data_IF_681429811313
#
_entry.id   IF_681429811313
#
_cell.length_a   1.000
_cell.length_b   1.000
_cell.length_c   1.000
_cell.angle_alpha   90.00
_cell.angle_beta   90.00
_cell.angle_gamma   90.00
#
_symmetry.space_group_name_H-M   'P 1'
#
loop_
_entity.id
_entity.type
_entity.pdbx_description
1 polymer ?
#
# COMPACT_ATOMS: atom_id res chain seq x y z
N UNK A 1 -6.55 58.21 -35.75
CA UNK A 1 -7.87 58.92 -35.74
C UNK A 1 -8.95 58.76 -35.08
N UNK A 2 -9.35 60.00 -34.27
CA UNK A 2 -10.46 59.55 -34.08
C UNK A 2 -11.46 58.93 -32.70
N UNK A 3 -11.39 58.81 -31.41
CA UNK A 3 -11.55 60.44 -30.83
C UNK A 3 -13.46 60.81 -30.61
N UNK A 4 -13.61 60.13 -29.96
CA UNK A 4 -14.70 61.46 -29.23
C UNK A 4 -15.80 60.64 -27.96
N UNK A 5 -15.45 61.25 -27.03
CA UNK A 5 -16.19 61.56 -25.42
C UNK A 5 -17.46 62.20 -25.68
N UNK A 6 -18.20 61.78 -24.96
CA UNK A 6 -19.05 62.95 -23.76
C UNK A 6 -20.26 62.02 -23.19
N UNK A 7 -20.21 62.15 -21.85
CA UNK A 7 -20.37 63.29 -20.86
C UNK A 7 -22.03 63.54 -21.04
N UNK A 8 -23.19 63.44 -20.02
CA UNK A 8 -24.23 64.12 -19.39
C UNK A 8 -24.71 63.10 -18.83
N UNK A 9 -24.68 63.48 -16.80
CA UNK A 9 -24.88 64.23 -16.45
C UNK A 9 -26.48 64.69 -15.22
N UNK A 10 -26.39 64.22 -14.40
CA UNK A 10 -27.68 64.48 -13.48
C UNK A 10 -29.05 64.03 -13.05
N UNK A 11 -29.39 63.75 -12.13
CA UNK A 11 -30.27 63.98 -11.63
C UNK A 11 -32.12 64.00 -11.81
N UNK A 12 -32.46 62.46 -11.00
CA UNK A 12 -33.59 63.47 -10.03
C UNK A 12 -33.51 61.84 -9.05
N UNK A 13 -33.64 62.32 -7.44
CA UNK A 13 -34.20 61.83 -6.64
C UNK A 13 -35.73 62.00 -6.21
N UNK A 14 -36.18 60.58 -6.05
CA UNK A 14 -37.20 60.42 -5.23
C UNK A 14 -37.94 58.94 -4.68
N UNK A 15 -37.74 58.63 -3.33
CA UNK A 15 -37.44 57.51 -2.84
C UNK A 15 -39.12 56.65 -2.84
N UNK A 16 -38.96 55.64 -2.47
CA UNK A 16 -39.49 54.51 -1.87
C UNK A 16 -39.10 53.55 -1.60
N UNK A 17 -39.05 52.70 -0.46
CA UNK A 17 -38.58 51.76 0.38
C UNK A 17 -39.30 50.70 -0.20
N UNK A 18 -38.77 49.91 -1.21
CA UNK A 18 -39.81 48.20 -1.63
C UNK A 18 -38.53 47.34 -1.43
N UNK A 19 -38.21 46.97 -0.29
CA UNK A 19 -37.42 45.42 -0.04
C UNK A 19 -37.60 44.16 -0.61
N UNK A 20 -37.67 43.74 -1.73
CA UNK A 20 -37.70 42.54 -2.62
C UNK A 20 -36.68 41.77 -1.53
N UNK A 21 -37.87 40.71 -0.89
CA UNK A 21 -37.18 39.65 -0.08
C UNK A 21 -37.34 38.45 -1.24
N UNK A 22 -35.93 37.71 -1.64
CA UNK A 22 -36.78 36.95 -2.33
C UNK A 22 -37.24 35.68 -2.04
N UNK A 23 -38.31 35.01 -2.38
CA UNK A 23 -39.44 34.12 -2.16
C UNK A 23 -38.96 33.03 -1.47
N UNK A 24 -37.92 32.51 -2.22
CA UNK A 24 -37.13 31.62 -1.98
C UNK A 24 -36.32 30.82 -0.72
N UNK A 25 -36.38 31.89 0.62
CA UNK A 25 -35.89 31.48 1.73
C UNK A 25 -36.73 31.24 2.34
N UNK A 26 -38.45 31.46 2.31
CA UNK A 26 -39.45 31.89 3.33
C UNK A 26 -39.85 30.26 3.41
N UNK A 27 -39.33 29.38 2.22
CA UNK A 27 -40.03 28.20 1.95
C UNK A 27 -38.97 26.86 2.74
N UNK A 28 -37.56 27.27 2.58
CA UNK A 28 -36.65 26.75 3.57
C UNK A 28 -37.15 26.88 5.19
N UNK A 29 -36.57 28.14 6.04
CA UNK A 29 -37.63 28.39 7.11
C UNK A 29 -38.50 27.37 7.52
N UNK A 30 -40.02 27.32 6.75
CA UNK A 30 -40.88 27.01 6.93
C UNK A 30 -40.91 25.16 7.21
N UNK A 31 -39.92 24.45 6.18
CA UNK A 31 -39.70 23.36 6.19
C UNK A 31 -39.04 23.02 7.35
N UNK A 32 -37.93 23.52 7.99
CA UNK A 32 -37.19 23.43 9.35
C UNK A 32 -37.66 23.49 10.53
N UNK A 33 -39.06 24.58 10.25
CA UNK A 33 -39.93 24.79 11.20
C UNK A 33 -40.41 23.51 11.83
N UNK A 34 -41.21 23.23 10.70
CA UNK A 34 -41.74 21.68 10.54
C UNK A 34 -41.02 20.17 10.97
N UNK A 35 -40.15 20.36 10.33
CA UNK A 35 -39.15 18.99 11.05
C UNK A 35 -38.57 18.74 12.75
N UNK A 36 -38.92 20.23 13.17
CA UNK A 36 -38.66 20.03 14.44
C UNK A 36 -39.53 19.89 15.49
N UNK A 37 -41.01 19.90 15.00
CA UNK A 37 -41.98 20.26 15.84
C UNK A 37 -42.94 18.69 15.42
N UNK A 38 -42.57 17.95 14.67
CA UNK A 38 -42.90 16.67 14.11
C UNK A 38 -42.31 15.52 14.64
N UNK A 39 -41.26 15.92 15.52
CA UNK A 39 -40.58 14.27 16.36
C UNK A 39 -39.85 13.23 15.75
N UNK A 40 -39.18 13.83 14.02
CA UNK A 40 -38.86 13.32 13.45
C UNK A 40 -37.34 13.09 13.76
N UNK A 41 -37.37 11.83 14.87
CA UNK A 41 -36.16 11.18 15.14
C UNK A 41 -35.22 11.12 13.94
N UNK A 42 -34.07 11.78 13.88
CA UNK A 42 -33.11 11.85 12.11
C UNK A 42 -33.11 10.24 12.14
N UNK A 43 -33.42 9.52 11.25
CA UNK A 43 -33.36 8.42 10.62
C UNK A 43 -31.83 8.63 10.74
N UNK A 44 -31.13 7.82 11.82
CA UNK A 44 -29.49 8.05 11.22
C UNK A 44 -29.48 6.85 10.25
N UNK A 45 -28.95 7.20 9.06
CA UNK A 45 -29.06 6.62 8.35
C UNK A 45 -27.54 5.57 8.53
N UNK A 46 -28.64 4.04 8.19
CA UNK A 46 -27.77 3.34 8.53
C UNK A 46 -26.97 2.86 7.58
N UNK A 47 -25.34 3.25 7.90
CA UNK A 47 -24.45 3.66 6.67
C UNK A 47 -24.46 1.69 7.08
N UNK A 48 -24.66 1.23 5.58
CA UNK A 48 -24.02 0.05 5.78
C UNK A 48 -22.96 -0.04 5.44
N UNK A 49 -22.32 -1.20 6.23
CA UNK A 49 -21.09 -1.65 6.50
C UNK A 49 -20.06 -1.37 5.06
N UNK A 50 -19.20 -1.07 4.59
CA UNK A 50 -18.18 -1.34 3.37
C UNK A 50 -18.64 -2.73 3.01
N UNK A 51 -18.64 -3.14 1.72
CA UNK A 51 -18.19 -4.23 1.56
C UNK A 51 -16.28 -4.52 1.19
N UNK A 52 -15.76 -5.44 2.28
CA UNK A 52 -14.76 -5.83 2.09
C UNK A 52 -14.38 -7.34 1.90
N UNK A 53 -13.24 -7.43 0.98
CA UNK A 53 -13.03 -8.89 0.06
C UNK A 53 -11.08 -9.14 0.47
N UNK A 54 -11.61 -9.75 1.51
CA UNK A 54 -10.20 -10.79 1.27
C UNK A 54 -9.46 -11.23 0.22
N UNK A 55 -8.43 -11.27 -0.50
CA UNK A 55 -8.34 -11.80 -1.57
C UNK A 55 -7.10 -12.66 -1.17
N UNK A 56 -6.56 -14.12 -1.25
CA UNK A 56 -5.41 -14.57 -1.23
C UNK A 56 -4.84 -14.98 -2.12
N UNK A 57 -3.80 -14.45 -2.90
CA UNK A 57 -3.43 -15.30 -4.03
C UNK A 57 -2.39 -16.76 -3.96
N UNK A 58 -2.60 -17.28 -4.46
CA UNK A 58 -2.42 -18.87 -4.02
C UNK A 58 -1.27 -19.36 -5.66
N UNK A 59 0.28 -19.53 -4.81
CA UNK A 59 0.50 -20.42 -5.73
C UNK A 59 1.50 -22.06 -5.30
N UNK A 60 0.82 -22.88 -5.47
CA UNK A 60 1.38 -24.02 -4.61
C UNK A 60 1.41 -24.08 -3.28
N UNK A 61 0.71 -23.54 -2.70
CA UNK A 61 0.50 -23.35 -1.25
C UNK A 61 -0.44 -24.17 -0.07
N UNK A 62 -0.70 -25.46 -0.52
CA UNK A 62 -1.51 -26.42 -0.08
C UNK A 62 -1.66 -26.41 1.24
N UNK A 63 -0.30 -26.39 2.03
CA UNK A 63 0.31 -26.51 3.39
C UNK A 63 0.00 -25.15 3.97
N UNK A 64 -0.07 -24.17 3.14
CA UNK A 64 -0.56 -22.58 3.91
C UNK A 64 -1.85 -22.24 4.28
N UNK A 65 -2.73 -22.88 3.13
CA UNK A 65 -4.08 -23.07 3.03
C UNK A 65 -4.63 -23.78 3.94
N UNK A 66 -4.45 -24.22 4.11
CA UNK A 66 -4.68 -25.51 5.86
C UNK A 66 -4.26 -25.29 6.78
N UNK A 67 -3.51 -24.30 6.66
CA UNK A 67 -3.04 -24.09 7.97
C UNK A 67 -3.57 -22.78 8.26
N UNK A 68 -3.77 -21.57 7.78
CA UNK A 68 -3.96 -20.19 7.64
C UNK A 68 -5.60 -20.13 7.40
N UNK A 69 -6.30 -20.85 6.40
CA UNK A 69 -7.65 -20.40 5.88
C UNK A 69 -8.35 -20.09 6.91
N UNK A 70 -8.35 -21.49 7.77
CA UNK A 70 -9.39 -21.41 9.41
C UNK A 70 -9.34 -20.39 9.92
N UNK A 71 -8.18 -19.16 9.87
CA UNK A 71 -8.75 -17.98 10.90
C UNK A 71 -8.60 -17.13 10.29
N UNK A 72 -8.24 -17.00 8.86
CA UNK A 72 -9.00 -16.41 7.58
C UNK A 72 -10.52 -16.23 7.67
N UNK A 73 -10.89 -17.39 7.94
CA UNK A 73 -12.66 -17.60 7.75
C UNK A 73 -13.30 -17.27 9.25
N UNK A 74 -12.54 -17.30 10.24
CA UNK A 74 -13.06 -17.18 11.57
C UNK A 74 -12.89 -15.27 11.71
N UNK A 75 -12.68 -14.83 10.51
CA UNK A 75 -12.79 -13.31 10.84
C UNK A 75 -14.62 -12.84 10.69
N UNK A 76 -14.49 -11.75 11.80
CA UNK A 76 -15.77 -11.09 12.26
C UNK A 76 -15.78 -10.25 11.60
N UNK A 77 -16.54 -10.08 10.07
CA UNK A 77 -16.98 -9.13 9.71
C UNK A 77 -18.23 -8.81 9.02
N UNK A 78 -19.22 -8.44 8.87
CA UNK A 78 -20.33 -8.63 8.43
C UNK A 78 -20.43 -8.57 6.64
N UNK A 79 -20.43 -8.00 6.09
CA UNK A 79 -19.82 -7.73 4.73
C UNK A 79 -18.79 -8.01 3.99
N UNK A 80 -18.38 -9.54 4.75
CA UNK A 80 -16.86 -10.18 4.35
C UNK A 80 -17.11 -11.12 3.17
N UNK A 81 -16.25 -11.19 1.97
CA UNK A 81 -16.04 -11.97 1.22
C UNK A 81 -14.71 -12.61 1.20
N UNK A 82 -14.48 -13.86 1.11
CA UNK A 82 -13.39 -14.52 1.10
C UNK A 82 -12.83 -14.97 0.09
N UNK A 83 -12.38 -14.87 -0.80
CA UNK A 83 -11.37 -14.96 -2.46
C UNK A 83 -9.71 -15.60 -2.49
N UNK A 84 -9.70 -17.37 -2.73
CA UNK A 84 -8.23 -17.89 -2.92
C UNK A 84 -8.67 -17.68 -4.08
N UNK A 85 -7.65 -16.60 -4.93
CA UNK A 85 -6.85 -16.93 -6.25
C UNK A 85 -6.13 -16.92 -6.76
N UNK A 86 -6.42 -19.03 -7.18
CA UNK A 86 -5.25 -19.89 -7.70
C UNK A 86 -4.58 -19.00 -9.02
N UNK A 87 -2.93 -18.84 -8.67
CA UNK A 87 -2.63 -18.33 -10.10
C UNK A 87 -1.75 -19.39 -10.53
N UNK A 88 -2.74 -20.58 -11.02
CA UNK A 88 -2.02 -21.26 -11.86
C UNK A 88 -1.33 -22.66 -10.71
N UNK A 89 -1.26 -22.69 -9.72
CA UNK A 89 -1.21 -24.26 -8.60
C UNK A 89 -1.05 -25.42 -9.60
N UNK A 90 0.19 -26.58 -9.66
CA UNK A 90 0.30 -27.79 -9.82
C UNK A 90 -0.30 -28.67 -8.67
N UNK A 91 0.07 -28.48 -7.54
CA UNK A 91 -0.20 -29.09 -6.43
C UNK A 91 -1.43 -29.43 -5.77
N UNK A 92 -2.19 -29.64 -4.86
CA UNK A 92 -3.87 -30.01 -4.54
C UNK A 92 -4.10 -29.01 -3.95
N UNK A 93 -3.78 -27.60 -4.25
CA UNK A 93 -4.34 -26.72 -4.12
C UNK A 93 -5.94 -26.05 -4.15
N UNK A 94 -6.43 -26.49 -5.30
CA UNK A 94 -7.45 -26.34 -5.78
C UNK A 94 -8.55 -27.35 -5.64
N UNK A 95 -8.15 -28.61 -4.80
CA UNK A 95 -8.68 -29.82 -4.61
C UNK A 95 -8.88 -29.44 -3.16
N UNK A 96 -7.99 -29.04 -2.52
CA UNK A 96 -7.99 -28.52 -0.75
C UNK A 96 -9.37 -27.56 -0.98
N UNK A 97 -9.32 -26.30 -1.73
CA UNK A 97 -10.15 -25.20 -1.28
C UNK A 97 -11.68 -25.82 -1.91
N UNK A 98 -11.80 -26.52 -2.90
CA UNK A 98 -13.06 -26.90 -3.19
C UNK A 98 -13.96 -28.53 -2.49
N UNK A 99 -12.82 -29.15 -1.46
CA UNK A 99 -13.40 -30.03 -0.40
C UNK A 99 -13.57 -29.35 0.73
N UNK A 100 -12.36 -29.27 1.46
CA UNK A 100 -12.20 -28.85 2.70
C UNK A 100 -13.09 -27.51 3.10
N UNK A 101 -12.91 -26.85 1.94
CA UNK A 101 -13.54 -24.83 2.30
C UNK A 101 -14.09 -24.09 1.42
N UNK A 102 -15.61 -24.92 0.78
CA UNK A 102 -16.29 -25.18 -0.22
C UNK A 102 -17.25 -23.61 -0.15
N UNK A 103 -17.36 -23.21 1.10
CA UNK A 103 -17.54 -21.63 1.71
C UNK A 103 -16.20 -20.41 1.25
N UNK A 104 -15.66 -20.65 0.55
CA UNK A 104 -14.31 -19.68 -0.07
C UNK A 104 -14.72 -19.85 -1.55
N UNK A 105 -14.47 -18.69 -1.96
CA UNK A 105 -14.47 -18.74 -3.47
C UNK A 105 -13.23 -18.66 -4.24
N UNK A 106 -13.72 -19.43 -4.99
CA UNK A 106 -11.95 -20.10 -5.42
C UNK A 106 -12.52 -19.41 -7.34
N UNK A 107 -11.36 -18.81 -7.39
CA UNK A 107 -11.14 -17.95 -8.93
C UNK A 107 -9.69 -18.59 -9.31
N UNK A 108 -9.29 -19.26 -10.68
CA UNK A 108 -8.41 -19.84 -11.12
C UNK A 108 -7.76 -19.30 -12.25
N UNK A 109 -6.60 -19.12 -12.35
CA UNK A 109 -5.95 -18.70 -13.32
C UNK A 109 -4.89 -19.97 -13.85
N UNK A 110 -4.91 -20.00 -15.33
CA UNK A 110 -3.90 -21.30 -16.11
C UNK A 110 -2.45 -21.18 -15.84
N UNK A 111 -1.71 -20.26 -15.54
CA UNK A 111 -0.41 -19.74 -15.45
C UNK A 111 -0.18 -18.69 -13.86
N UNK A 112 1.12 -19.22 -13.73
CA UNK A 112 1.15 -18.39 -13.01
C UNK A 112 2.24 -16.68 -13.23
N UNK A 113 1.31 -15.67 -13.13
CA UNK A 113 1.71 -14.57 -13.63
C UNK A 113 2.32 -13.66 -12.47
N UNK A 114 3.04 -14.53 -11.48
CA UNK A 114 3.87 -13.52 -10.28
C UNK A 114 2.69 -12.58 -9.65
N UNK A 115 2.86 -12.06 -8.46
CA UNK A 115 2.46 -11.51 -7.73
C UNK A 115 1.80 -10.58 -8.17
N UNK A 116 2.38 -9.92 -8.69
CA UNK A 116 1.66 -8.03 -9.94
C UNK A 116 1.15 -8.84 -10.35
N UNK A 117 0.92 -9.94 -11.50
CA UNK A 117 -0.12 -10.25 -12.63
C UNK A 117 -1.24 -10.56 -11.95
N UNK A 118 -0.67 -11.50 -10.95
CA UNK A 118 -1.91 -12.55 -10.45
C UNK A 118 -3.02 -11.87 -9.44
N UNK A 119 -2.46 -10.49 -9.10
CA UNK A 119 -3.50 -9.61 -7.97
C UNK A 119 -4.39 -8.45 -8.93
N UNK A 120 -3.76 -8.50 -10.00
CA UNK A 120 -4.05 -7.71 -11.21
C UNK A 120 -5.43 -8.01 -11.72
N UNK A 121 -5.08 -9.51 -12.18
CA UNK A 121 -5.84 -10.30 -13.15
C UNK A 121 -6.69 -10.68 -11.96
N UNK A 122 -6.81 -10.94 -10.52
CA UNK A 122 -8.17 -11.78 -9.18
C UNK A 122 -8.75 -10.25 -9.13
N UNK A 123 -8.48 -8.99 -8.62
CA UNK A 123 -8.92 -8.12 -8.43
C UNK A 123 -9.91 -7.41 -9.43
N UNK A 124 -9.88 -7.91 -11.01
CA UNK A 124 -10.65 -7.71 -11.75
C UNK A 124 -12.10 -8.19 -11.96
N UNK A 125 -11.90 -9.36 -10.72
CA UNK A 125 -13.12 -10.03 -10.89
C UNK A 125 -14.16 -10.23 -9.45
N UNK A 126 -13.30 -9.29 -8.40
CA UNK A 126 -13.45 -9.25 -7.23
C UNK A 126 -14.22 -8.03 -7.40
N UNK A 127 -15.77 -7.97 -6.44
CA UNK A 127 -16.63 -6.29 -6.54
C UNK A 127 -16.76 -6.31 -4.32
N UNK A 128 -15.71 -5.35 -4.54
CA UNK A 128 -15.53 -5.14 -2.67
C UNK A 128 -15.52 -3.25 -2.94
N UNK A 129 -15.92 -1.86 -1.49
CA UNK A 129 -15.68 -1.34 -1.47
C UNK A 129 -13.91 -1.66 -0.92
N UNK A 130 -13.84 -2.26 -0.71
CA UNK A 130 -12.17 -2.54 0.07
C UNK A 130 -11.68 -3.92 -0.05
N UNK A 131 -10.37 -3.56 -0.75
CA UNK A 131 -9.61 -5.09 -1.06
C UNK A 131 -8.86 -5.23 0.34
N UNK A 132 -8.62 -6.39 0.73
CA UNK A 132 -7.46 -6.80 1.96
C UNK A 132 -6.81 -8.09 0.88
N UNK A 133 -5.68 -7.28 0.31
CA UNK A 133 -4.19 -8.56 -0.21
C UNK A 133 -3.78 -9.01 0.96
N UNK A 134 -3.94 -10.66 1.34
CA UNK A 134 -3.48 -11.32 2.16
C UNK A 134 -2.29 -12.55 1.80
N UNK A 135 -1.42 -12.48 2.20
CA UNK A 135 -0.35 -13.54 1.81
C UNK A 135 -1.43 -15.01 2.29
N UNK A 136 -0.97 -16.08 1.72
CA UNK A 136 -1.46 -17.53 2.36
C UNK A 136 -0.77 -18.31 3.40
N UNK A 137 0.18 -17.79 4.08
CA UNK A 137 0.97 -17.88 5.15
C UNK A 137 1.09 -16.97 6.40
N UNK A 138 -0.25 -16.31 6.22
CA UNK A 138 -0.93 -15.09 7.47
C UNK A 138 -1.69 -15.78 8.09
N UNK A 139 -1.56 -16.16 9.60
CA UNK A 139 -2.64 -16.06 10.86
C UNK A 139 -3.18 -14.74 11.34
N UNK A 140 -4.90 -14.77 11.04
CA UNK A 140 -5.11 -13.36 11.14
C UNK A 140 -6.06 -13.38 12.73
N UNK A 141 -6.10 -12.07 13.74
CA UNK A 141 -7.39 -11.42 14.81
C UNK A 141 -8.15 -11.81 14.14
N UNK A 142 -8.97 -12.75 15.14
CA UNK A 142 -10.65 -12.58 14.28
C UNK A 142 -11.57 -11.56 13.93
N UNK A 143 -10.79 -10.09 14.65
CA UNK A 143 -11.20 -8.62 15.20
C UNK A 143 -9.74 -7.86 13.97
N UNK A 144 -9.11 -7.95 13.17
CA UNK A 144 -8.78 -7.27 12.83
C UNK A 144 -8.90 -6.21 11.58
N UNK A 145 -10.18 -6.84 10.82
CA UNK A 145 -11.09 -5.33 9.77
C UNK A 145 -11.95 -4.89 10.05
N UNK A 146 -12.39 -4.58 11.61
CA UNK A 146 -13.40 -3.40 12.07
C UNK A 146 -12.19 -1.79 12.24
N UNK A 147 -10.59 -2.25 13.01
CA UNK A 147 -10.20 -0.56 13.13
C UNK A 147 -9.23 -0.70 11.42
N UNK A 148 -9.19 -1.40 10.68
CA UNK A 148 -8.97 -0.84 9.28
C UNK A 148 -9.73 -0.34 8.46
N UNK A 149 -10.94 -0.68 8.66
CA UNK A 149 -12.56 -0.05 7.45
C UNK A 149 -12.19 1.03 8.80
N UNK A 150 -12.44 1.20 10.14
CA UNK A 150 -12.89 2.47 10.67
C UNK A 150 -11.40 3.57 10.41
N UNK A 151 -10.37 3.32 10.35
CA UNK A 151 -9.51 4.12 10.23
C UNK A 151 -9.68 4.53 8.33
N UNK A 152 -10.22 3.61 7.43
CA UNK A 152 -10.17 4.60 6.63
C UNK A 152 -11.26 5.12 5.68
N UNK A 153 -12.30 4.80 7.02
CA UNK A 153 -13.99 5.56 6.71
C UNK A 153 -13.63 6.71 7.52
N UNK A 154 -12.75 7.44 8.64
CA UNK A 154 -12.47 7.77 9.04
C UNK A 154 -11.65 9.80 8.07
N UNK A 155 -11.61 8.89 7.15
CA UNK A 155 -10.40 9.60 6.38
C UNK A 155 -10.48 9.48 5.13
N UNK A 156 -11.02 10.00 4.19
CA UNK A 156 -11.18 10.01 2.66
C UNK A 156 -9.85 9.95 2.17
N UNK A 157 -8.85 10.74 2.73
CA UNK A 157 -7.80 10.66 1.99
C UNK A 157 -6.76 9.69 2.35
N UNK A 158 -6.99 9.11 3.51
CA UNK A 158 -6.10 7.57 3.25
C UNK A 158 -6.75 6.84 2.48
N UNK A 159 -5.85 6.19 1.27
CA UNK A 159 -6.02 5.25 0.21
C UNK A 159 -5.69 4.07 0.58
N UNK A 160 -4.97 3.53 1.83
CA UNK A 160 -4.45 1.73 1.92
C UNK A 160 -4.00 1.91 3.58
N UNK A 161 -4.13 0.90 3.84
CA UNK A 161 -3.11 0.92 5.51
C UNK A 161 -2.95 -0.50 5.89
N UNK A 162 -2.26 -0.49 6.74
CA UNK A 162 -1.62 -2.30 6.68
C UNK A 162 -1.89 -2.40 8.77
N UNK A 163 -1.85 -3.39 9.49
CA UNK A 163 -2.29 -4.13 10.29
C UNK A 163 -0.41 -4.04 10.96
N UNK A 164 -0.41 -4.22 12.43
CA UNK A 164 0.62 -4.89 12.92
C UNK A 164 0.98 -6.15 12.19
N UNK A 165 2.26 -6.52 11.79
CA UNK A 165 2.79 -7.84 11.25
C UNK A 165 3.88 -8.74 11.85
N UNK A 166 3.37 -8.99 13.01
CA UNK A 166 3.99 -9.77 13.60
C UNK A 166 4.62 -11.58 12.90
N UNK A 167 5.98 -12.04 13.56
CA UNK A 167 6.24 -13.11 13.47
C UNK A 167 5.29 -14.22 14.16
N UNK A 168 4.97 -15.14 12.80
CA UNK A 168 3.91 -16.58 13.63
C UNK A 168 4.91 -17.71 14.19
N UNK A 169 6.15 -17.41 14.21
CA UNK A 169 6.98 -18.05 15.17
C UNK A 169 7.19 -17.41 16.93
N UNK A 170 7.12 -16.35 16.60
CA UNK A 170 7.15 -15.66 17.73
C UNK A 170 6.75 -14.04 17.82
N UNK A 171 5.36 -14.76 18.83
CA UNK A 171 4.57 -13.45 18.54
C UNK A 171 4.36 -12.27 18.92
N UNK A 172 5.69 -12.16 19.80
CA UNK A 172 6.29 -10.91 20.70
C UNK A 172 7.14 -10.01 19.96
N UNK A 173 7.62 -10.83 18.37
CA UNK A 173 8.31 -9.95 17.98
C UNK A 173 7.42 -9.60 15.92
N UNK A 174 8.46 -8.69 16.16
CA UNK A 174 7.66 -7.87 14.54
C UNK A 174 8.23 -9.13 13.31
N UNK A 175 7.31 -9.31 12.70
CA UNK A 175 7.82 -9.70 10.93
C UNK A 175 8.38 -9.24 10.37
N UNK A 176 9.66 -9.08 9.79
CA UNK A 176 10.37 -9.03 8.32
C UNK A 176 9.61 -8.24 7.41
N UNK A 177 8.20 -8.38 6.95
CA UNK A 177 8.09 -8.16 6.28
C UNK A 177 6.77 -6.77 6.52
N UNK A 178 7.22 -5.63 6.71
CA UNK A 178 6.29 -4.66 6.43
C UNK A 178 5.93 -4.44 8.19
N UNK A 179 6.41 -4.95 9.05
CA UNK A 179 6.52 -4.90 11.01
C UNK A 179 5.14 -4.20 10.95
N UNK A 180 5.03 -3.15 11.89
CA UNK A 180 4.59 -2.19 11.95
C UNK A 180 4.09 -1.23 11.13
N UNK A 181 4.78 -0.87 9.96
CA UNK A 181 4.71 0.05 9.12
C UNK A 181 5.90 0.52 8.03
N UNK A 182 5.89 0.14 6.35
CA UNK A 182 6.96 0.15 6.07
C UNK A 182 7.50 1.84 5.78
N UNK A 183 8.62 2.32 5.77
CA UNK A 183 9.56 3.63 5.69
C UNK A 183 9.93 3.26 4.50
N UNK A 184 11.03 4.57 3.97
CA UNK A 184 12.22 4.45 2.87
C UNK A 184 12.88 5.42 3.46
N UNK A 185 14.17 5.36 2.80
CA UNK A 185 15.52 6.36 3.45
C UNK A 185 15.85 7.13 1.93
N UNK A 186 16.22 8.20 1.82
CA UNK A 186 16.61 9.54 1.05
C UNK A 186 17.13 8.49 -0.42
N UNK A 187 17.91 7.40 0.10
CA UNK A 187 18.49 6.31 -1.58
C UNK A 187 17.44 5.38 -1.76
N UNK A 188 16.26 5.22 -1.48
CA UNK A 188 15.03 4.47 -1.57
C UNK A 188 15.70 3.32 -0.80
N UNK A 189 15.72 2.80 -0.09
CA UNK A 189 16.04 1.54 0.70
C UNK A 189 14.69 1.10 1.45
N UNK A 190 14.10 0.10 1.76
CA UNK A 190 12.86 0.09 2.34
C UNK A 190 13.39 -0.31 3.72
N UNK A 191 12.50 0.10 4.73
CA UNK A 191 13.05 -0.15 6.09
C UNK A 191 11.33 -0.48 6.84
N UNK A 192 11.18 -0.53 7.89
CA UNK A 192 10.03 -0.49 8.61
C UNK A 192 10.41 -0.13 10.14
N UNK A 193 8.45 0.09 10.91
CA UNK A 193 8.63 0.67 12.24
C UNK A 193 8.87 -1.05 12.94
N UNK A 194 9.98 -1.23 13.54
CA UNK A 194 10.02 -2.48 14.10
C UNK A 194 11.29 -3.68 13.52
N UNK A 195 11.46 -2.85 11.91
CA UNK A 195 12.59 -3.92 11.38
C UNK A 195 13.57 -2.66 10.28
N UNK A 196 14.55 -2.95 10.56
CA UNK A 196 15.84 -2.34 9.85
C UNK A 196 16.65 -3.20 9.47
N UNK A 197 16.45 -3.59 8.13
CA UNK A 197 17.91 -4.71 8.07
C UNK A 197 17.20 -5.88 8.07
N UNK A 198 18.04 -6.73 8.57
CA UNK A 198 17.75 -8.36 9.31
C UNK A 198 17.26 -8.20 10.61
N UNK A 199 17.16 -6.63 11.12
CA UNK A 199 16.93 -7.06 12.61
C UNK A 199 15.42 -6.61 12.84
N UNK A 200 14.82 -7.58 13.83
CA UNK A 200 13.59 -7.51 13.63
C UNK A 200 13.36 -6.93 15.23
N UNK A 201 12.50 -5.79 15.49
CA UNK A 201 12.22 -5.85 17.81
C UNK A 201 11.31 -6.38 17.86
N UNK A 202 11.49 -6.81 19.25
CA UNK A 202 10.19 -7.23 19.95
C UNK A 202 9.21 -5.95 20.11
N UNK A 203 7.56 -6.45 20.10
CA UNK A 203 6.73 -5.58 20.51
C UNK A 203 6.10 -5.97 21.91
N UNK A 204 6.96 -4.41 22.38
CA UNK A 204 6.49 -3.67 23.09
C UNK A 204 5.60 -2.95 23.59
N UNK A 205 4.81 -2.51 22.62
CA UNK A 205 3.92 -1.56 22.28
C UNK A 205 4.37 0.01 21.59
N UNK A 206 5.84 -0.14 21.40
CA UNK A 206 6.52 1.23 21.53
C UNK A 206 5.82 1.77 20.15
N UNK A 207 5.55 0.51 19.06
CA UNK A 207 4.71 1.37 18.00
C UNK A 207 2.59 1.21 17.48
N UNK A 208 2.21 1.05 18.69
CA UNK A 208 1.02 0.89 18.95
C UNK A 208 -0.05 2.39 18.82
N UNK A 209 0.61 3.47 18.17
CA UNK A 209 0.29 4.51 17.60
C UNK A 209 -0.42 4.69 15.98
N UNK A 210 -1.45 4.61 15.57
CA UNK A 210 -1.50 5.18 14.55
C UNK A 210 -1.02 6.09 13.67
N UNK A 211 -0.46 6.14 12.47
CA UNK A 211 0.12 7.15 11.84
C UNK A 211 0.79 6.60 10.47
N UNK A 212 1.10 7.68 9.72
CA UNK A 212 1.77 7.99 7.98
C UNK A 212 2.91 6.98 7.86
N UNK A 213 3.08 6.13 7.09
CA UNK A 213 4.10 5.23 6.29
C UNK A 213 4.23 5.52 4.97
N UNK A 214 5.56 5.08 4.40
CA UNK A 214 5.51 5.20 2.99
C UNK A 214 4.78 4.10 2.32
N UNK A 215 4.95 2.65 2.74
CA UNK A 215 4.34 1.37 2.21
C UNK A 215 3.66 0.78 3.06
N UNK A 216 2.68 -0.01 2.56
CA UNK A 216 1.59 -1.00 3.49
C UNK A 216 2.33 -2.56 2.57
N UNK A 217 2.57 -3.14 3.46
CA UNK A 217 3.32 -4.95 2.91
C UNK A 217 2.18 -5.86 2.08
N UNK A 218 2.45 -6.17 0.98
CA UNK A 218 2.04 -6.61 0.71
C UNK A 218 1.64 -8.09 1.22
N UNK A 219 2.21 -8.61 2.09
CA UNK A 219 1.49 -9.84 3.03
C UNK A 219 0.37 -9.19 3.76
N UNK A 220 0.13 -8.25 4.31
CA UNK A 220 -1.74 -7.95 4.56
C UNK A 220 -1.79 -6.48 4.93
N UNK A 221 -2.53 -6.30 3.21
CA UNK A 221 -2.59 -4.89 2.88
C UNK A 221 -4.21 -4.61 2.57
N UNK A 222 -4.67 -3.65 3.24
CA UNK A 222 -6.21 -3.46 3.28
C UNK A 222 -6.26 -1.71 2.22
N UNK A 223 -6.75 -1.85 1.01
CA UNK A 223 -7.05 -0.93 -0.13
C UNK A 223 -8.38 -0.29 -0.81
N UNK A 224 -8.84 0.80 -1.08
CA UNK A 224 -9.70 1.34 -1.26
C UNK A 224 -9.68 0.43 -2.80
N UNK A 225 -10.81 -0.44 -3.18
CA UNK A 225 -10.93 -0.77 -4.74
C UNK A 225 -10.71 -0.02 -5.94
N UNK A 226 -11.87 1.40 -5.96
CA UNK A 226 -11.49 2.42 -6.70
C UNK A 226 -9.93 2.94 -7.04
N UNK A 227 -8.96 3.00 -5.83
CA UNK A 227 -7.68 3.94 -6.20
C UNK A 227 -7.25 2.64 -6.63
N UNK A 228 -7.24 1.51 -6.43
CA UNK A 228 -6.49 0.58 -6.57
C UNK A 228 -6.91 0.38 -7.99
N UNK A 229 -7.72 0.26 -8.94
CA UNK A 229 -8.16 0.12 -10.24
C UNK A 229 -7.68 1.83 -10.60
N UNK A 230 -8.04 2.93 -10.80
CA UNK A 230 -7.61 4.33 -10.77
C UNK A 230 -6.09 4.28 -11.08
N UNK A 231 -5.41 3.41 -10.34
CA UNK A 231 -3.90 3.34 -10.29
C UNK A 231 -3.73 2.27 -10.78
N UNK A 232 -4.57 1.20 -12.11
CA UNK A 232 -4.48 0.40 -13.03
C UNK A 232 -3.26 -0.71 -12.50
N UNK A 233 -4.09 -0.85 -10.54
CA UNK A 233 -3.12 -1.77 -10.03
C UNK A 233 -1.69 -2.03 -10.21
N UNK A 234 -0.80 -3.32 -9.74
CA UNK A 234 0.29 -3.09 -9.68
C UNK A 234 1.16 -3.06 -11.00
N UNK A 235 2.36 -2.71 -11.30
CA UNK A 235 3.01 -2.76 -12.36
C UNK A 235 3.34 -4.12 -12.85
N UNK A 236 3.46 -4.65 -13.74
CA UNK A 236 3.21 -6.56 -13.96
C UNK A 236 4.54 -6.75 -14.09
N UNK A 237 5.31 -5.58 -14.35
CA UNK A 237 6.88 -5.68 -14.79
C UNK A 237 7.77 -6.28 -13.71
N UNK A 238 7.28 -5.87 -12.32
CA UNK A 238 7.67 -6.29 -11.32
C UNK A 238 7.72 -8.24 -10.92
N UNK A 239 6.91 -8.91 -11.70
CA UNK A 239 6.76 -10.01 -11.19
C UNK A 239 6.27 -9.77 -9.57
N UNK A 240 7.28 -9.70 -8.94
CA UNK A 240 7.43 -9.84 -7.12
C UNK A 240 8.56 -8.80 -6.60
N UNK A 241 8.03 -8.25 -5.38
CA UNK A 241 8.84 -7.25 -4.39
C UNK A 241 9.05 -6.52 -5.60
N UNK A 242 8.86 -5.28 -4.54
CA UNK A 242 8.68 -3.37 -4.70
C UNK A 242 7.65 -3.11 -5.50
N UNK A 243 6.94 -4.09 -5.56
CA UNK A 243 5.17 -4.01 -6.53
C UNK A 243 4.58 -3.06 -5.73
N UNK A 244 4.49 -3.75 -4.69
CA UNK A 244 3.06 -3.25 -3.37
C UNK A 244 3.77 -1.68 -3.28
N UNK A 245 5.75 -1.14 -2.74
CA UNK A 245 5.79 -0.11 -2.73
C UNK A 245 5.62 1.40 -3.79
N UNK A 246 5.87 0.33 -4.86
CA UNK A 246 5.47 0.89 -6.09
C UNK A 246 4.45 1.49 -6.40
N UNK A 247 3.35 0.87 -5.89
CA UNK A 247 1.61 0.90 -5.85
C UNK A 247 1.75 2.56 -4.41
N UNK A 248 1.92 2.31 -3.56
CA UNK A 248 2.35 2.73 -2.66
C UNK A 248 2.29 4.04 -2.44
N UNK A 249 3.49 3.92 -3.26
CA UNK A 249 4.42 5.66 -3.82
C UNK A 249 3.42 6.60 -4.67
N UNK A 250 2.97 5.61 -6.10
CA UNK A 250 1.88 6.19 -6.75
C UNK A 250 0.78 6.40 -6.22
N UNK A 251 0.53 5.94 -5.49
CA UNK A 251 -0.75 7.06 -4.29
C UNK A 251 -0.23 7.65 -3.60
N UNK A 252 0.42 7.88 -2.84
CA UNK A 252 1.06 9.35 -2.25
C UNK A 252 1.37 10.60 -3.72
N UNK A 253 1.78 10.14 -4.84
CA UNK A 253 1.47 10.90 -5.95
C UNK A 253 0.83 11.59 -6.07
N UNK A 254 -0.66 10.93 -6.14
CA UNK A 254 -1.86 11.55 -6.57
C UNK A 254 -2.49 11.76 -4.99
N UNK A 255 -1.66 12.46 -4.45
CA UNK A 255 -1.96 12.87 -3.01
C UNK A 255 -2.86 12.27 -1.59
N UNK A 256 -2.79 10.88 -1.66
CA UNK A 256 -3.51 10.24 -0.65
C UNK A 256 -2.01 9.43 0.13
N UNK A 257 -2.64 9.43 1.43
CA UNK A 257 -2.02 9.11 2.46
C UNK A 257 -1.39 7.38 2.45
N UNK A 258 -0.72 6.86 3.57
CA UNK A 258 -0.95 5.17 3.88
C UNK A 258 -0.69 5.20 5.27
N UNK A 259 -1.48 4.23 6.10
CA UNK A 259 -1.42 4.48 7.47
C UNK A 259 -0.72 2.92 7.93
N UNK A 260 -0.37 3.30 8.98
CA UNK A 260 -0.14 1.88 10.17
C UNK A 260 -1.72 1.78 10.94
N UNK A 261 -2.23 0.73 11.00
CA UNK A 261 -3.38 0.11 12.12
C UNK A 261 -2.79 -0.62 12.87
N UNK A 262 -2.06 0.02 14.14
CA UNK A 262 -1.65 -1.73 15.27
C UNK A 262 -2.71 -1.77 15.84
N UNK A 263 -3.80 -1.53 15.88
CA UNK A 263 -5.08 -2.11 16.70
C UNK A 263 -6.05 -3.56 15.59
N UNK A 264 -5.31 -3.38 14.40
CA UNK A 264 -5.45 -4.80 13.76
C UNK A 264 -3.93 -5.60 13.69
N UNK A 265 -3.98 -7.21 14.13
CA UNK A 265 -2.97 -7.97 14.10
C UNK A 265 -3.25 -9.03 13.56
N UNK A 266 -2.12 -9.47 12.67
CA UNK A 266 -1.84 -10.72 11.76
C UNK A 266 -0.26 -11.42 12.42
N UNK A 267 0.24 -12.51 12.11
CA UNK A 267 0.98 -13.43 12.25
C UNK A 267 1.55 -13.98 11.21
N UNK A 268 2.72 -13.83 10.83
CA UNK A 268 3.13 -14.26 8.88
C UNK A 268 4.24 -15.08 9.58
N UNK A 269 4.59 -15.98 8.59
CA UNK A 269 5.43 -17.56 8.64
C UNK A 269 6.68 -16.30 8.05
N UNK A 270 6.53 -15.89 7.06
CA UNK A 270 7.41 -14.89 6.20
C UNK A 270 8.64 -16.74 5.60
N UNK A 271 9.08 -15.96 4.34
CA UNK A 271 9.84 -16.62 2.60
C UNK A 271 8.64 -17.57 2.29
N UNK A 272 7.70 -17.63 2.76
CA UNK A 272 6.86 -18.73 1.85
C UNK A 272 6.70 -18.01 0.22
N UNK A 273 6.53 -16.86 -0.21
CA UNK A 273 6.37 -16.80 -1.36
C UNK A 273 7.80 -17.08 -2.53
N UNK A 274 8.71 -16.75 -1.82
CA UNK A 274 10.07 -17.01 -2.62
C UNK A 274 11.08 -17.28 -2.22
N UNK A 275 11.42 -18.51 -2.33
CA UNK A 275 12.73 -19.07 -1.13
C UNK A 275 13.99 -18.36 -1.43
N UNK A 276 15.09 -18.13 -0.17
CA UNK A 276 15.96 -17.59 -0.48
C UNK A 276 17.12 -17.95 -1.26
N UNK A 277 17.42 -16.71 -2.05
CA UNK A 277 18.16 -17.35 -3.11
C UNK A 277 18.38 -16.24 -4.18
N UNK A 278 18.80 -16.23 -5.18
CA UNK A 278 19.81 -15.59 -6.27
C UNK A 278 18.86 -14.44 -6.74
N UNK A 279 17.52 -15.21 -7.04
CA UNK A 279 16.40 -15.09 -7.93
C UNK A 279 15.52 -13.16 -6.54
N UNK A 280 15.58 -14.00 -5.85
CA UNK A 280 14.69 -12.86 -4.80
C UNK A 280 16.08 -11.64 -4.57
N UNK A 281 17.28 -11.67 -4.73
CA UNK A 281 17.96 -10.70 -4.64
C UNK A 281 17.74 -9.95 -6.17
N UNK A 282 18.01 -10.54 -7.31
CA UNK A 282 17.65 -9.80 -8.47
C UNK A 282 16.71 -8.94 -8.68
N UNK A 283 15.71 -9.81 -7.91
CA UNK A 283 14.07 -8.88 -8.47
C UNK A 283 14.35 -7.84 -7.20
N UNK A 284 14.73 -7.84 -5.95
CA UNK A 284 14.98 -6.78 -5.23
C UNK A 284 15.48 -5.73 -5.88
N UNK A 285 17.22 -5.75 -6.27
CA UNK A 285 17.93 -4.86 -6.70
C UNK A 285 17.47 -4.25 -8.18
N UNK A 286 16.85 -4.59 -8.90
CA UNK A 286 16.54 -4.28 -10.40
C UNK A 286 15.20 -3.57 -10.30
N UNK A 287 14.12 -4.05 -9.53
CA UNK A 287 12.66 -3.34 -9.28
C UNK A 287 12.87 -1.98 -8.70
N UNK A 288 14.07 -2.39 -7.33
CA UNK A 288 14.46 -0.49 -6.44
C UNK A 288 14.46 0.14 -7.30
N UNK A 289 15.72 0.19 -8.44
CA UNK A 289 16.16 1.11 -9.41
C UNK A 289 14.94 1.09 -10.13
N UNK A 290 14.23 0.29 -10.72
CA UNK A 290 13.16 1.09 -12.13
C UNK A 290 12.00 1.46 -10.78
N UNK A 291 11.82 1.19 -9.86
CA UNK A 291 10.75 1.92 -8.88
C UNK A 291 11.13 3.17 -8.82
N UNK A 292 12.50 3.75 -8.31
CA UNK A 292 13.03 5.05 -7.90
C UNK A 292 13.00 5.33 -9.45
N UNK A 293 13.55 5.15 -10.90
CA UNK A 293 13.49 5.57 -12.23
C UNK A 293 12.33 6.13 -12.03
N UNK A 294 11.35 5.07 -12.27
CA UNK A 294 9.69 5.58 -12.53
C UNK A 294 9.47 6.85 -11.68
N UNK A 295 9.64 6.90 -10.35
CA UNK A 295 8.56 7.79 -9.27
C UNK A 295 9.31 9.31 -9.36
N UNK A 296 10.55 9.17 -9.12
CA UNK A 296 11.58 9.78 -8.73
C UNK A 296 11.58 11.21 -9.56
N UNK A 297 11.60 12.96 -9.45
CA UNK A 297 11.97 13.60 -10.56
C UNK A 297 13.58 13.74 -10.57
N UNK A 298 13.70 14.27 -11.84
CA UNK A 298 14.81 14.14 -12.95
C UNK A 298 16.03 14.65 -12.06
N UNK A 299 15.75 15.45 -10.91
CA UNK A 299 16.67 16.49 -9.99
C UNK A 299 17.12 15.16 -9.42
N UNK A 300 16.22 14.52 -8.70
CA UNK A 300 16.75 13.81 -7.62
C UNK A 300 17.71 12.24 -8.25
N UNK A 301 17.00 12.21 -9.79
CA UNK A 301 17.54 10.66 -9.92
C UNK A 301 18.95 10.76 -10.48
N UNK A 302 19.48 11.86 -11.08
CA UNK A 302 20.67 12.19 -11.42
C UNK A 302 21.68 11.97 -10.73
N UNK A 303 21.87 12.29 -9.39
CA UNK A 303 22.75 11.79 -8.56
C UNK A 303 22.41 10.33 -7.54
N UNK A 304 20.90 10.20 -6.98
CA UNK A 304 20.42 8.91 -6.63
C UNK A 304 20.79 7.69 -7.13
N UNK A 305 20.69 7.50 -8.33
CA UNK A 305 20.43 6.29 -9.19
C UNK A 305 22.34 6.20 -9.37
N UNK A 306 23.27 7.17 -9.56
CA UNK A 306 24.75 6.43 -9.57
C UNK A 306 25.00 6.19 -7.87
N UNK A 307 24.54 7.22 -7.26
CA UNK A 307 25.00 6.32 -5.56
C UNK A 307 24.39 5.30 -5.01
N UNK A 308 23.35 5.02 -5.76
CA UNK A 308 22.51 3.33 -5.56
C UNK A 308 23.51 2.19 -6.34
N UNK A 309 24.11 2.60 -7.13
CA UNK A 309 25.04 1.70 -8.08
C UNK A 309 26.14 1.66 -7.33
N UNK A 310 26.69 2.91 -6.78
CA UNK A 310 28.07 2.26 -6.00
C UNK A 310 27.42 1.28 -4.61
N UNK A 311 26.56 1.65 -4.12
CA UNK A 311 26.30 0.81 -2.80
C UNK A 311 25.60 -0.12 -3.02
N UNK A 312 25.18 -0.59 -4.56
CA UNK A 312 24.81 -1.92 -4.43
C UNK A 312 25.79 -2.68 -5.17
N UNK A 313 27.15 -1.99 -6.03
CA UNK A 313 28.52 -2.18 -6.17
C UNK A 313 29.07 -2.81 -4.60
N UNK A 314 29.67 -1.92 -3.51
CA UNK A 314 29.65 -2.21 -2.54
C UNK A 314 29.30 -3.86 -1.75
N UNK A 315 27.78 -3.81 -1.83
CA UNK A 315 27.28 -4.97 -1.45
C UNK A 315 27.20 -6.05 -2.58
N UNK A 316 27.28 -6.16 -3.38
CA UNK A 316 28.05 -7.00 -4.12
C UNK A 316 29.21 -7.76 -3.99
N UNK A 317 30.34 -6.64 -3.94
CA UNK A 317 31.95 -7.21 -3.40
C UNK A 317 31.96 -7.82 -1.82
N UNK A 318 31.77 -7.10 -1.12
CA UNK A 318 31.23 -7.50 0.26
C UNK A 318 30.29 -9.09 -0.02
N UNK A 319 29.44 -9.13 -1.11
CA UNK A 319 28.95 -10.54 -0.90
C UNK A 319 30.19 -11.62 -1.20
N UNK A 320 30.82 -11.32 -2.28
CA UNK A 320 31.91 -12.01 -3.09
C UNK A 320 33.14 -12.16 -2.15
N UNK A 321 33.21 -11.48 -1.48
CA UNK A 321 34.81 -11.95 0.02
C UNK A 321 34.15 -12.81 0.81
N UNK A 322 32.64 -12.87 1.55
CA UNK A 322 32.26 -13.23 2.15
C UNK A 322 31.82 -14.96 1.58
N UNK A 323 32.33 -14.83 0.52
CA UNK A 323 32.40 -16.41 -0.27
C UNK A 323 30.44 -16.89 -1.08
N UNK A 324 29.56 -15.89 -1.11
CA UNK A 324 28.35 -15.58 -1.71
C UNK A 324 28.05 -15.19 -2.98
N UNK A 325 28.90 -16.21 -3.78
CA UNK A 325 28.95 -15.96 -5.31
C UNK A 325 27.86 -15.90 -6.13
N UNK A 326 26.78 -16.43 -5.35
CA UNK A 326 25.11 -16.16 -5.85
C UNK A 326 25.00 -14.86 -6.21
N UNK A 327 24.58 -14.20 -4.64
CA UNK A 327 24.68 -12.89 -4.20
C UNK A 327 25.46 -11.95 -4.96
N UNK A 328 26.24 -12.11 -5.71
CA UNK A 328 27.37 -11.50 -6.48
C UNK A 328 26.82 -11.44 -7.57
N UNK A 329 26.68 -12.36 -8.36
CA UNK A 329 25.95 -12.51 -9.47
C UNK A 329 24.48 -12.39 -9.97
N UNK A 330 23.60 -12.06 -9.57
CA UNK A 330 22.26 -11.60 -8.89
C UNK A 330 22.32 -10.08 -9.29
N UNK A 331 23.25 -9.32 -7.86
CA UNK A 331 23.23 -7.67 -7.99
C UNK A 331 23.87 -7.38 -9.57
N UNK A 332 25.11 -7.92 -9.96
CA UNK A 332 25.46 -7.81 -11.42
C UNK A 332 24.28 -8.10 -12.39
N UNK A 333 23.36 -9.41 -12.58
CA UNK A 333 22.48 -9.58 -13.18
C UNK A 333 21.35 -8.54 -13.00
N UNK A 334 20.71 -7.92 -11.82
CA UNK A 334 19.99 -7.04 -11.61
C UNK A 334 20.29 -5.56 -12.53
N UNK A 335 21.45 -5.06 -12.26
CA UNK A 335 21.54 -3.78 -13.07
C UNK A 335 21.93 -4.09 -14.66
N UNK A 336 22.02 -5.21 -15.05
CA UNK A 336 22.19 -5.77 -16.37
C UNK A 336 20.26 -5.64 -16.80
N UNK A 337 19.60 -6.09 -15.88
CA UNK A 337 18.06 -6.54 -16.12
C UNK A 337 17.60 -4.91 -15.82
N UNK A 338 18.28 -3.74 -15.45
CA UNK A 338 17.54 -2.67 -14.93
C UNK A 338 18.09 -2.08 -16.60
N UNK A 339 19.17 -1.82 -16.74
CA UNK A 339 19.46 -1.60 -18.48
C UNK A 339 18.88 -1.56 -19.29
N UNK A 340 18.46 -3.41 -19.55
CA UNK A 340 17.80 -3.48 -20.83
C UNK A 340 16.27 -3.59 -20.15
N UNK A 341 15.91 -3.49 -18.91
CA UNK A 341 14.10 -2.50 -19.38
C UNK A 341 14.18 -1.24 -19.83
N UNK A 342 15.20 -0.42 -19.28
CA UNK A 342 15.56 1.45 -19.30
C UNK A 342 15.40 1.19 -21.23
N UNK A 343 16.28 0.51 -21.72
CA UNK A 343 16.31 0.34 -23.31
C UNK A 343 15.41 -0.19 -23.65
N UNK A 344 14.52 -1.27 -23.28
CA UNK A 344 13.46 -1.59 -24.15
C UNK A 344 11.96 -0.43 -24.13
N UNK A 345 12.19 0.66 -23.63
CA UNK A 345 10.98 1.86 -23.85
C UNK A 345 9.95 1.22 -22.75
N UNK A 346 9.71 0.34 -22.20
CA UNK A 346 8.98 0.13 -21.72
C UNK A 346 8.81 0.50 -19.99
N UNK A 347 9.56 1.54 -19.61
CA UNK A 347 9.46 2.51 -18.51
C UNK A 347 8.28 3.59 -18.51
N UNK A 348 7.19 3.17 -17.57
CA UNK A 348 6.40 4.31 -18.13
C UNK A 348 6.93 5.46 -16.73
N UNK A 349 7.14 6.60 -16.63
CA UNK A 349 7.44 7.58 -15.71
C UNK A 349 5.91 7.74 -15.32
N UNK A 350 5.77 8.38 -13.60
CA UNK A 350 4.98 9.06 -13.25
C UNK A 350 5.27 10.22 -13.88
N UNK A 351 3.43 11.23 -14.11
CA UNK A 351 3.82 12.51 -14.83
C UNK A 351 3.93 12.86 -14.08
N UNK A 352 3.68 13.26 -12.84
CA UNK A 352 3.46 14.63 -11.67
C UNK A 352 4.38 13.55 -10.72
N UNK A 353 5.81 13.71 -10.83
CA UNK A 353 6.57 12.97 -9.59
C UNK A 353 7.22 14.62 -8.64
N UNK A 354 6.83 13.89 -7.38
CA UNK A 354 7.50 14.78 -5.96
C UNK A 354 8.65 14.53 -5.66
N UNK A 355 9.09 15.47 -5.12
CA UNK A 355 10.65 14.91 -4.46
C UNK A 355 9.92 14.01 -3.05
N UNK A 356 10.90 13.18 -2.59
CA UNK A 356 11.00 12.50 -1.41
C UNK A 356 10.64 13.19 -0.29
N UNK A 357 11.41 13.82 -0.19
CA UNK A 357 10.64 15.13 1.37
C UNK A 357 9.48 15.20 1.48
N UNK A 358 8.44 15.27 0.45
CA UNK A 358 7.49 16.09 0.53
C UNK A 358 6.50 14.78 0.94
N UNK A 359 6.78 13.40 0.88
CA UNK A 359 6.21 12.22 1.01
C UNK A 359 6.37 11.83 2.35
N UNK A 360 5.06 11.04 2.46
CA UNK A 360 4.86 10.68 4.29
C UNK A 360 6.19 9.35 4.27
N UNK A 361 6.22 9.02 5.64
CA UNK A 361 7.15 7.43 5.67
C UNK A 361 8.37 8.29 4.97
N UNK A 362 9.04 9.10 4.90
CA UNK A 362 10.05 9.11 4.11
C UNK A 362 11.71 9.25 5.41
N UNK A 363 12.64 8.86 5.71
CA UNK A 363 14.05 9.27 6.43
C UNK A 363 14.71 10.23 5.14
N UNK A 364 14.83 11.38 5.85
CA UNK A 364 16.03 11.91 4.54
C UNK A 364 17.79 11.52 5.09
N UNK A 365 17.79 10.88 5.91
CA UNK A 365 19.30 10.20 5.97
C UNK A 365 19.43 8.79 4.95
N UNK A 366 20.77 8.59 5.09
CA UNK A 366 20.96 7.42 4.82
C UNK A 366 21.00 5.92 5.48
N UNK A 367 19.82 5.41 5.35
CA UNK A 367 19.74 3.93 6.26
C UNK A 367 21.13 3.21 6.27
N UNK A 368 21.97 2.61 5.25
CA UNK A 368 23.13 2.03 5.03
C UNK A 368 23.66 2.90 5.80
N UNK A 369 24.33 3.84 5.64
CA UNK A 369 25.13 4.98 7.10
C UNK A 369 24.95 4.36 8.16
N UNK A 370 24.20 4.68 8.42
CA UNK A 370 23.31 5.19 9.65
C UNK A 370 23.59 3.34 10.46
N UNK A 371 22.94 2.64 9.61
CA UNK A 371 23.27 0.70 9.98
C UNK A 371 24.47 0.68 10.16
N UNK A 372 25.47 -0.01 8.96
CA UNK A 372 27.11 0.17 9.26
C UNK A 372 27.87 0.52 9.44
N UNK A 373 27.72 1.71 9.98
CA UNK A 373 29.00 2.69 10.33
C UNK A 373 28.59 3.15 11.70
N UNK A 374 27.62 3.97 11.74
CA UNK A 374 26.88 4.34 13.10
C UNK A 374 26.21 3.36 14.08
N UNK A 375 25.89 1.91 14.12
CA UNK A 375 25.49 1.08 14.12
C UNK A 375 23.96 1.02 14.98
N UNK A 376 23.41 1.86 14.41
CA UNK A 376 21.93 2.05 14.30
C UNK A 376 21.02 1.05 14.26
N UNK A 377 20.85 0.03 14.76
CA UNK A 377 20.04 -1.26 14.55
C UNK A 377 18.56 -0.88 15.01
N UNK A 378 17.71 -0.29 14.99
CA UNK A 378 16.44 0.08 15.83
C UNK A 378 16.25 1.11 14.65
N UNK A 379 14.78 1.57 14.73
CA UNK A 379 14.00 2.34 14.36
C UNK A 379 13.88 3.55 14.32
N UNK A 380 13.85 3.96 16.09
CA UNK A 380 13.56 4.89 16.59
C UNK A 380 15.17 5.40 17.06
N UNK A 381 16.20 5.00 16.92
CA UNK A 381 17.92 5.35 16.89
C UNK A 381 17.75 5.72 15.28
N UNK A 382 17.40 5.74 14.18
CA UNK A 382 17.43 6.51 12.79
C UNK A 382 16.07 7.41 12.63
N UNK A 383 14.97 7.25 12.97
CA UNK A 383 14.27 8.51 12.86
C UNK A 383 14.01 9.27 13.95
N UNK A 384 13.72 9.15 15.04
CA UNK A 384 13.92 9.90 16.05
C UNK A 384 15.48 10.51 16.48
#
# INVERSE_FOLDING_TARGET
>A
MLDISTQWDDSINLGSELKFVPFACIEVSFFIAISHNLGLHSQKQISLKPRVAIVILNFNGVHHLRSFLPSVMATQYEHLEIVVADNGSTDHSIDVIKNEFAQVTLITHPKNEGFAGGYNWALKQVKADYYVLLNSDVEVDPQWIDPMVALLEADATIGACQPKVLSFSEKDSFEYAGAAGGWIDALGYPFSRGRVFDVCEKDHGQYNQSGPIFWATGAAMMIRSNLFHQLNGFDDQFFAHQEEIDLCWRMQLLGFHLYACPNAKVFHVGAGTLPRGGRKVFLNFRNNLIMLTKNLPVQELIWKIPCRFALDAISAWKGLFSGDFSFFKAIVAAHFGYFSHILSGKLKRSKSPKTMKSLDGVYIGSLVWDYFIKNKQHFNKIVL
#
